data_IF_646409078509
#
_entry.id   IF_646409078509
#
_cell.length_a   1.000
_cell.length_b   1.000
_cell.length_c   1.000
_cell.angle_alpha   90.00
_cell.angle_beta   90.00
_cell.angle_gamma   90.00
#
_symmetry.space_group_name_H-M   'P 1'
#
loop_
_entity.id
_entity.type
_entity.pdbx_description
1 polymer ?
#
# COMPACT_ATOMS: atom_id res chain seq x y z
N UNK A 1 -21.60 -28.29 22.07
CA UNK A 1 -20.44 -26.86 21.79
C UNK A 1 -20.95 -25.91 21.61
N UNK A 2 -20.87 -24.97 23.13
CA UNK A 2 -21.09 -23.71 22.46
C UNK A 2 -20.03 -22.67 22.18
N UNK A 3 -20.34 -22.68 20.71
CA UNK A 3 -19.78 -21.82 19.90
C UNK A 3 -19.98 -20.25 20.80
N UNK A 4 -18.96 -19.15 20.48
CA UNK A 4 -18.90 -18.20 20.88
C UNK A 4 -20.02 -17.20 19.98
N UNK A 5 -19.96 -18.03 18.78
CA UNK A 5 -21.70 -17.23 18.41
C UNK A 5 -22.77 -17.38 19.20
N UNK A 6 -22.98 -18.34 19.85
CA UNK A 6 -24.07 -18.48 21.26
C UNK A 6 -24.11 -17.11 21.74
N UNK A 7 -22.88 -16.96 22.73
CA UNK A 7 -22.58 -15.70 23.68
C UNK A 7 -23.09 -14.47 22.61
N UNK A 8 -22.87 -14.09 21.43
CA UNK A 8 -22.94 -13.13 20.77
C UNK A 8 -24.59 -13.29 20.72
N UNK A 9 -25.30 -13.89 20.29
CA UNK A 9 -26.86 -14.16 20.20
C UNK A 9 -27.65 -13.64 21.07
N UNK A 10 -26.85 -14.10 22.85
CA UNK A 10 -27.66 -13.56 23.51
C UNK A 10 -27.61 -11.99 24.01
N UNK A 11 -26.31 -11.43 23.54
CA UNK A 11 -26.18 -10.17 23.75
C UNK A 11 -26.40 -9.47 22.38
N UNK A 12 -27.11 -9.81 21.53
CA UNK A 12 -27.60 -9.63 19.89
C UNK A 12 -26.58 -9.43 19.18
N UNK A 13 -26.81 -10.33 18.31
CA UNK A 13 -25.63 -10.80 17.12
C UNK A 13 -24.93 -8.76 16.48
N UNK A 14 -25.58 -8.15 16.46
CA UNK A 14 -25.24 -7.37 15.87
C UNK A 14 -25.65 -5.68 16.19
N UNK A 15 -25.49 -5.43 17.49
CA UNK A 15 -26.06 -4.63 18.34
C UNK A 15 -25.26 -3.34 18.41
N UNK A 16 -25.31 -2.53 19.17
CA UNK A 16 -24.90 -1.10 19.01
C UNK A 16 -23.64 -0.81 19.30
N UNK A 17 -23.11 -2.30 20.52
CA UNK A 17 -21.91 -1.62 20.59
C UNK A 17 -21.16 -2.24 20.02
N UNK A 18 -21.53 -3.34 18.82
CA UNK A 18 -20.39 -3.94 17.58
C UNK A 18 -20.42 -3.14 16.48
N UNK A 19 -21.73 -2.47 16.50
CA UNK A 19 -21.85 -1.29 15.38
C UNK A 19 -20.54 -0.43 15.75
N UNK A 20 -20.62 0.15 16.59
CA UNK A 20 -19.25 1.51 17.16
C UNK A 20 -18.22 0.97 17.05
N UNK A 21 -17.90 -0.07 17.72
CA UNK A 21 -16.76 -0.91 17.61
C UNK A 21 -16.30 -1.39 16.37
N UNK A 22 -17.21 -1.93 15.03
CA UNK A 22 -17.07 -2.06 13.83
C UNK A 22 -16.54 -0.85 13.31
N UNK A 23 -17.18 0.60 13.30
CA UNK A 23 -16.69 1.84 12.77
C UNK A 23 -15.64 2.36 13.29
N UNK A 24 -15.33 2.29 14.70
CA UNK A 24 -13.96 2.63 15.12
C UNK A 24 -13.00 1.79 14.62
N UNK A 25 -12.62 0.04 14.19
CA UNK A 25 -11.79 -0.50 13.91
C UNK A 25 -11.82 -0.19 12.42
N UNK A 26 -12.91 0.24 11.44
CA UNK A 26 -13.10 0.81 10.24
C UNK A 26 -11.88 1.68 9.65
N UNK A 27 -12.72 2.98 10.33
CA UNK A 27 -11.42 4.25 10.41
C UNK A 27 -9.55 3.44 10.36
N UNK A 28 -8.67 3.23 11.18
CA UNK A 28 -7.83 2.73 11.06
C UNK A 28 -7.23 1.90 9.84
N UNK A 29 -8.54 0.83 9.40
CA UNK A 29 -8.27 0.22 8.04
C UNK A 29 -8.16 0.95 7.00
N UNK A 30 -9.01 2.34 6.78
CA UNK A 30 -9.48 3.39 6.11
C UNK A 30 -7.98 3.85 5.86
N UNK A 31 -7.50 4.46 6.34
CA UNK A 31 -5.98 5.28 6.88
C UNK A 31 -5.00 4.57 6.22
N UNK A 32 -5.15 3.34 6.68
CA UNK A 32 -3.72 2.25 6.39
C UNK A 32 -3.72 2.26 4.79
N UNK A 33 -4.95 2.42 4.05
CA UNK A 33 -4.64 2.09 2.72
C UNK A 33 -4.03 3.15 1.72
N UNK A 34 -3.54 4.61 2.79
CA UNK A 34 -2.85 5.02 1.86
C UNK A 34 -1.68 5.11 2.23
N UNK A 35 -0.80 4.52 2.85
CA UNK A 35 0.81 3.87 2.82
C UNK A 35 1.19 3.05 1.81
N UNK A 36 0.51 1.91 1.22
CA UNK A 36 0.70 1.20 0.33
C UNK A 36 0.64 1.86 -0.98
N UNK A 37 -0.62 2.35 -0.88
CA UNK A 37 -0.86 3.12 -2.37
C UNK A 37 -0.32 4.50 -2.81
N UNK A 38 0.29 4.98 -1.96
CA UNK A 38 1.13 6.67 -2.27
C UNK A 38 2.18 5.72 -2.96
N UNK A 39 3.03 4.61 -2.97
CA UNK A 39 4.36 4.56 -3.76
C UNK A 39 3.88 4.34 -5.19
N UNK A 40 2.64 4.32 -6.14
CA UNK A 40 2.60 4.46 -7.74
C UNK A 40 2.77 5.88 -7.87
N UNK A 41 2.16 6.59 -6.70
CA UNK A 41 2.33 8.22 -7.17
C UNK A 41 3.51 8.95 -6.70
N UNK A 42 3.84 8.62 -5.48
CA UNK A 42 5.06 8.82 -4.99
C UNK A 42 6.99 9.00 -5.89
N UNK A 43 6.33 7.57 -6.50
CA UNK A 43 7.71 7.09 -7.49
C UNK A 43 7.55 7.20 -9.15
N UNK A 44 6.05 8.19 -9.52
CA UNK A 44 6.14 8.25 -10.56
C UNK A 44 7.61 8.80 -11.58
N UNK A 45 7.79 8.34 -12.44
CA UNK A 45 8.77 8.82 -13.72
C UNK A 45 8.46 9.55 -14.47
N UNK A 46 9.20 10.84 -14.18
CA UNK A 46 8.31 12.10 -15.13
C UNK A 46 9.51 11.64 -16.24
N UNK A 47 9.11 12.68 -17.87
CA UNK A 47 9.94 13.08 -19.02
C UNK A 47 11.04 13.81 -18.31
N UNK A 48 12.34 13.85 -18.86
CA UNK A 48 13.04 14.91 -18.04
C UNK A 48 14.13 14.74 -19.69
N UNK A 49 15.35 15.59 -19.18
CA UNK A 49 16.89 15.32 -20.58
C UNK A 49 17.77 15.53 -19.14
N UNK A 50 18.79 15.51 -20.07
CA UNK A 50 20.23 16.58 -19.06
C UNK A 50 20.32 17.58 -18.83
N UNK A 51 20.63 18.27 -17.63
CA UNK A 51 20.96 20.28 -17.70
C UNK A 51 22.17 19.92 -18.58
N UNK A 52 21.90 20.85 -19.80
CA UNK A 52 23.00 21.13 -20.48
C UNK A 52 23.50 22.77 -20.43
N UNK A 53 23.21 23.46 -19.53
CA UNK A 53 23.73 25.08 -18.93
C UNK A 53 24.63 25.43 -19.67
N UNK A 54 25.31 23.90 -19.63
CA UNK A 54 26.90 24.21 -20.26
C UNK A 54 27.30 25.07 -21.35
N UNK A 55 26.29 24.93 -22.66
CA UNK A 55 26.44 25.85 -23.89
C UNK A 55 25.93 26.90 -23.32
N UNK A 56 25.22 27.45 -22.68
CA UNK A 56 24.95 28.98 -22.60
C UNK A 56 25.88 29.30 -22.26
N UNK A 57 27.28 29.28 -21.56
CA UNK A 57 28.55 29.91 -21.52
C UNK A 57 28.80 30.23 -22.93
N UNK A 58 28.90 29.44 -23.71
CA UNK A 58 29.60 29.61 -25.45
C UNK A 58 28.44 30.54 -26.11
N UNK A 59 27.39 30.54 -25.83
CA UNK A 59 26.48 31.92 -26.23
C UNK A 59 24.84 31.94 -25.44
N UNK A 60 24.92 32.69 -24.68
CA UNK A 60 23.81 32.93 -23.32
C UNK A 60 22.75 33.38 -24.46
N UNK A 61 22.57 33.67 -25.81
CA UNK A 61 20.92 33.90 -26.50
C UNK A 61 20.49 32.63 -27.23
N UNK A 62 21.27 31.75 -26.86
CA UNK A 62 20.40 30.55 -27.24
C UNK A 62 19.13 30.30 -27.13
N UNK A 63 18.06 29.99 -28.20
CA UNK A 63 16.94 29.69 -28.08
C UNK A 63 16.78 28.14 -27.41
N UNK A 64 15.90 27.76 -26.29
CA UNK A 64 15.96 26.33 -25.73
C UNK A 64 15.79 25.35 -26.85
N UNK A 65 14.87 25.19 -28.17
CA UNK A 65 14.92 24.07 -28.71
C UNK A 65 16.36 24.00 -29.45
N UNK A 66 16.77 25.12 -29.45
CA UNK A 66 18.27 24.88 -30.52
C UNK A 66 19.34 24.38 -29.05
N UNK A 67 19.36 25.11 -28.05
CA UNK A 67 19.82 23.88 -26.75
C UNK A 67 20.19 22.78 -27.22
N UNK A 68 18.63 22.23 -26.45
CA UNK A 68 18.26 21.01 -26.77
C UNK A 68 18.85 20.16 -27.82
N UNK A 69 18.41 20.78 -29.00
CA UNK A 69 18.65 20.13 -30.43
C UNK A 69 21.03 19.76 -30.82
N UNK A 70 21.31 20.96 -30.35
CA UNK A 70 22.79 20.98 -29.95
C UNK A 70 23.61 19.70 -29.20
N UNK A 71 22.55 19.76 -28.57
CA UNK A 71 23.56 19.43 -26.69
C UNK A 71 22.80 17.62 -26.45
N UNK A 72 21.37 17.70 -26.92
CA UNK A 72 20.98 15.84 -26.77
C UNK A 72 21.36 15.43 -27.71
N UNK A 73 21.28 13.91 -27.64
CA UNK A 73 21.11 12.97 -29.03
C UNK A 73 19.69 12.70 -29.17
N UNK A 74 19.26 12.24 -30.36
CA UNK A 74 17.61 11.84 -30.76
C UNK A 74 17.91 10.19 -30.58
N UNK A 75 16.82 9.75 -30.08
CA UNK A 75 16.67 7.83 -30.28
C UNK A 75 15.93 7.89 -31.56
N UNK A 76 16.01 6.06 -31.46
CA UNK A 76 14.97 6.09 -33.09
C UNK A 76 13.92 6.47 -33.26
N UNK A 77 13.04 6.61 -32.46
CA UNK A 77 11.81 7.40 -32.13
C UNK A 77 11.84 8.99 -32.68
N UNK A 78 12.79 9.43 -33.01
CA UNK A 78 12.92 10.82 -33.14
C UNK A 78 13.16 11.75 -31.57
N UNK A 79 13.17 11.07 -30.93
CA UNK A 79 12.61 12.38 -29.27
C UNK A 79 14.21 12.10 -28.91
N UNK A 80 14.35 13.26 -28.13
CA UNK A 80 15.52 13.72 -27.35
C UNK A 80 15.67 12.20 -26.58
N UNK A 81 16.86 11.87 -26.29
CA UNK A 81 17.32 10.89 -25.13
C UNK A 81 17.03 10.94 -23.91
N UNK A 82 16.38 10.36 -23.16
CA UNK A 82 16.36 10.54 -21.51
C UNK A 82 17.39 10.49 -20.64
N UNK A 83 18.73 9.96 -20.89
CA UNK A 83 19.66 9.76 -20.17
C UNK A 83 21.20 10.05 -20.55
N UNK A 84 21.15 10.74 -21.69
CA UNK A 84 22.26 10.32 -22.41
C UNK A 84 22.63 12.49 -23.00
N UNK A 85 23.59 12.48 -23.25
CA UNK A 85 23.78 14.08 -23.71
C UNK A 85 25.29 14.19 -24.51
N UNK A 86 25.40 14.80 -25.23
CA UNK A 86 27.03 14.84 -25.53
C UNK A 86 27.87 15.86 -25.12
N UNK A 87 28.69 15.36 -24.94
CA UNK A 87 30.10 15.52 -23.91
C UNK A 87 30.19 16.94 -23.91
N UNK A 88 30.33 17.84 -22.78
CA UNK A 88 30.59 19.32 -22.90
C UNK A 88 32.16 19.64 -23.58
N UNK A 89 31.95 20.29 -24.46
CA UNK A 89 33.59 21.08 -25.27
C UNK A 89 33.66 22.55 -24.82
N UNK A 90 34.76 23.19 -24.79
CA UNK A 90 35.27 24.35 -24.76
C UNK A 90 34.89 24.94 -26.14
N UNK A 91 34.74 25.53 -26.72
CA UNK A 91 34.63 25.87 -28.28
C UNK A 91 33.27 27.26 -28.25
N UNK A 92 33.68 27.69 -29.48
CA UNK A 92 32.85 28.74 -30.00
C UNK A 92 31.22 27.98 -30.43
N UNK A 93 30.01 28.42 -30.51
CA UNK A 93 29.16 28.12 -30.89
C UNK A 93 28.98 27.56 -31.85
N UNK A 94 29.77 28.82 -33.40
CA UNK A 94 29.90 28.52 -34.95
C UNK A 94 30.53 27.20 -34.94
N UNK A 95 31.40 26.61 -34.18
CA UNK A 95 32.25 25.43 -34.49
C UNK A 95 31.57 24.08 -34.15
N UNK A 96 30.72 24.06 -33.53
CA UNK A 96 29.65 23.27 -32.68
C UNK A 96 28.34 23.39 -33.81
N UNK A 97 28.12 24.60 -34.40
CA UNK A 97 26.70 24.17 -35.10
C UNK A 97 27.40 23.54 -36.53
N UNK A 98 28.49 23.69 -37.06
CA UNK A 98 29.31 23.29 -38.61
C UNK A 98 29.64 21.43 -38.42
N UNK A 99 29.97 21.19 -37.33
CA UNK A 99 30.67 20.09 -36.80
C UNK A 99 29.54 19.45 -35.87
N UNK A 100 29.04 19.39 -35.20
CA UNK A 100 28.30 18.96 -34.28
C UNK A 100 29.21 17.96 -33.21
N UNK A 101 28.18 17.84 -32.13
CA UNK A 101 29.11 16.98 -31.19
C UNK A 101 28.88 15.24 -31.36
N UNK A 102 29.92 14.75 -31.29
CA UNK A 102 29.97 13.31 -32.09
C UNK A 102 30.30 12.13 -30.68
N UNK A 103 30.57 12.54 -29.47
CA UNK A 103 31.05 12.27 -28.25
C UNK A 103 30.17 12.31 -27.23
N UNK A 104 29.31 10.54 -26.88
CA UNK A 104 27.79 10.70 -25.98
C UNK A 104 28.44 10.28 -24.56
N UNK A 105 27.91 10.75 -23.55
CA UNK A 105 28.42 10.68 -22.14
C UNK A 105 26.82 10.52 -21.36
N UNK A 106 26.81 10.26 -20.21
CA UNK A 106 25.56 10.39 -18.72
C UNK A 106 25.59 11.52 -18.95
N UNK A 107 24.45 12.23 -17.85
CA UNK A 107 24.53 13.43 -17.46
C UNK A 107 25.42 13.70 -16.45
N UNK A 108 26.06 14.74 -16.69
CA UNK A 108 27.12 15.29 -15.71
C UNK A 108 26.54 16.71 -15.04
N UNK A 109 25.76 17.55 -15.42
CA UNK A 109 25.29 18.53 -14.76
C UNK A 109 24.23 18.49 -14.25
N UNK A 110 23.74 17.19 -14.05
CA UNK A 110 22.07 16.77 -13.50
C UNK A 110 21.36 16.88 -14.81
N UNK A 111 19.69 16.95 -14.01
CA UNK A 111 18.31 16.79 -14.77
C UNK A 111 17.55 18.07 -14.57
N UNK A 112 16.96 17.98 -15.99
CA UNK A 112 15.92 18.81 -16.06
C UNK A 112 14.87 17.92 -15.92
N UNK A 113 13.40 18.10 -15.07
CA UNK A 113 12.47 17.29 -15.37
C UNK A 113 10.97 17.83 -16.58
N UNK A 114 10.55 17.79 -17.37
CA UNK A 114 9.61 18.36 -17.63
C UNK A 114 8.31 17.50 -17.06
N UNK A 115 7.98 18.67 -15.94
CA UNK A 115 6.63 18.04 -15.29
C UNK A 115 5.42 18.48 -16.15
N UNK A 116 4.30 17.67 -16.15
CA UNK A 116 3.02 18.38 -17.16
C UNK A 116 1.96 17.99 -16.13
N UNK A 117 2.20 16.74 -14.68
CA UNK A 117 1.16 16.23 -13.93
C UNK A 117 1.69 16.23 -12.30
N UNK A 118 3.31 16.49 -11.84
CA UNK A 118 3.04 16.49 -10.74
C UNK A 118 4.14 17.58 -10.31
N UNK A 119 4.12 18.13 -9.17
CA UNK A 119 5.42 19.21 -8.49
C UNK A 119 6.52 18.69 -8.79
N UNK A 120 6.66 17.38 -7.63
CA UNK A 120 7.64 17.12 -6.81
C UNK A 120 7.09 15.58 -6.32
N UNK A 121 8.23 14.47 -7.30
CA UNK A 121 8.05 12.91 -6.82
C UNK A 121 9.53 12.57 -6.21
N UNK A 122 9.91 11.21 -5.35
CA UNK A 122 11.08 10.77 -4.84
C UNK A 122 11.79 10.70 -5.90
N UNK A 123 11.59 10.58 -7.60
CA UNK A 123 12.05 10.52 -8.34
C UNK A 123 13.00 11.84 -8.52
N UNK A 124 12.15 13.18 -8.61
CA UNK A 124 12.80 13.52 -9.16
C UNK A 124 13.92 14.65 -8.38
N UNK A 125 13.02 14.47 -6.72
CA UNK A 125 13.96 14.80 -5.29
C UNK A 125 14.97 14.33 -4.97
N UNK A 126 15.48 12.82 -5.38
CA UNK A 126 16.39 12.04 -4.99
C UNK A 126 17.61 11.93 -6.76
N UNK A 127 16.90 12.34 -7.50
CA UNK A 127 17.13 12.00 -9.21
C UNK A 127 17.69 10.78 -9.48
N UNK A 128 16.78 9.55 -8.87
CA UNK A 128 16.37 8.18 -8.91
C UNK A 128 16.62 7.85 -10.45
N UNK A 129 17.12 8.48 -11.54
CA UNK A 129 16.87 8.15 -13.04
C UNK A 129 18.40 7.44 -13.31
N UNK A 130 17.72 6.71 -14.70
CA UNK A 130 18.71 6.35 -15.62
C UNK A 130 19.33 5.38 -14.66
N UNK A 131 21.06 5.59 -14.32
CA UNK A 131 22.19 4.73 -13.76
C UNK A 131 21.49 4.12 -12.48
N UNK A 132 20.47 5.06 -11.57
CA UNK A 132 19.89 4.89 -10.53
C UNK A 132 18.55 4.63 -10.46
N UNK A 133 17.63 4.52 -11.38
CA UNK A 133 16.74 3.79 -11.54
C UNK A 133 15.74 2.89 -10.66
N UNK A 134 17.19 1.98 -10.92
CA UNK A 134 16.55 0.76 -10.17
C UNK A 134 16.29 0.66 -8.38
N UNK A 135 16.83 1.72 -8.33
CA UNK A 135 16.71 2.03 -6.22
C UNK A 135 15.31 3.25 -5.84
N UNK A 136 14.61 2.86 -7.05
CA UNK A 136 12.98 2.92 -7.47
C UNK A 136 12.38 1.70 -6.52
N UNK A 137 13.08 0.67 -7.51
CA UNK A 137 12.62 -1.12 -6.77
C UNK A 137 13.09 -1.67 -5.91
N UNK A 138 14.28 -0.45 -5.25
CA UNK A 138 14.61 -0.74 -4.28
C UNK A 138 13.91 -0.19 -2.94
N UNK A 139 13.48 1.02 -2.59
CA UNK A 139 12.35 1.00 -1.86
C UNK A 139 11.24 0.31 -1.87
N UNK A 140 10.52 -0.10 -2.58
CA UNK A 140 9.48 -0.87 -2.71
C UNK A 140 9.79 -2.16 -2.17
N UNK A 141 11.15 -2.94 -2.33
CA UNK A 141 11.47 -4.46 -1.61
C UNK A 141 11.76 -3.93 -0.29
N UNK A 142 12.11 -3.07 0.13
CA UNK A 142 12.86 -2.46 1.17
C UNK A 142 11.38 -2.55 2.21
N UNK A 143 10.23 -1.25 1.89
CA UNK A 143 9.11 -1.74 2.28
C UNK A 143 8.65 -2.46 2.75
N UNK A 144 8.68 -3.66 1.66
CA UNK A 144 7.84 -4.94 1.79
C UNK A 144 8.65 -5.56 2.65
N UNK A 145 9.75 -5.86 2.46
CA UNK A 145 10.79 -6.23 3.37
C UNK A 145 10.60 -6.29 5.11
N UNK A 146 9.91 -4.93 5.36
CA UNK A 146 9.50 -4.07 6.81
C UNK A 146 8.26 -5.25 7.15
N UNK A 147 7.16 -4.97 5.75
CA UNK A 147 5.73 -5.52 6.08
C UNK A 147 5.80 -7.06 6.51
N UNK A 148 7.39 -7.85 5.56
CA UNK A 148 7.21 -9.09 6.27
C UNK A 148 7.92 -9.19 7.73
N UNK A 149 9.30 -8.73 7.79
CA UNK A 149 9.28 -8.72 9.79
C UNK A 149 8.17 -7.95 10.35
N UNK A 150 7.79 -7.04 10.08
CA UNK A 150 6.34 -6.94 11.07
C UNK A 150 5.52 -7.87 10.89
N UNK A 151 4.97 -8.58 9.87
CA UNK A 151 4.08 -9.55 9.99
C UNK A 151 4.71 -11.00 10.90
N UNK A 152 5.89 -11.09 10.77
CA UNK A 152 6.33 -12.12 11.63
C UNK A 152 6.52 -12.12 13.10
N UNK A 153 6.69 -11.06 13.70
CA UNK A 153 7.07 -10.35 14.89
C UNK A 153 5.72 -9.98 15.35
N UNK A 154 4.31 -9.56 14.98
CA UNK A 154 3.27 -9.04 15.44
C UNK A 154 2.41 -9.82 14.91
N UNK A 155 2.21 -10.72 13.94
CA UNK A 155 1.38 -11.41 13.42
C UNK A 155 0.77 -12.53 14.71
N UNK A 156 1.55 -13.36 15.59
CA UNK A 156 0.97 -13.87 16.29
C UNK A 156 0.22 -13.44 17.72
N UNK A 157 0.58 -11.70 17.54
CA UNK A 157 -0.02 -11.05 18.72
C UNK A 157 -1.16 -10.04 18.19
N UNK A 158 -1.71 -10.32 16.45
CA UNK A 158 -2.50 -9.56 15.60
C UNK A 158 -3.72 -8.96 16.42
N UNK A 159 -4.00 -10.03 17.31
CA UNK A 159 -5.68 -10.37 18.45
C UNK A 159 -5.02 -9.23 19.65
N UNK A 160 -4.63 -8.99 19.84
CA UNK A 160 -3.73 -7.52 21.05
C UNK A 160 -3.69 -6.37 20.03
N UNK A 161 -4.76 -5.92 19.58
CA UNK A 161 -4.45 -5.11 18.22
C UNK A 161 -3.82 -3.04 18.96
N UNK A 162 -4.57 -3.33 20.48
CA UNK A 162 -4.29 -2.14 20.72
C UNK A 162 -2.74 -1.40 21.31
N UNK A 163 -1.98 -2.53 21.82
CA UNK A 163 -0.54 -1.52 22.35
C UNK A 163 0.09 -1.67 21.71
N UNK A 164 0.66 -2.52 20.43
CA UNK A 164 1.42 -2.52 18.72
C UNK A 164 1.06 -1.20 18.49
N UNK A 165 0.36 -0.37 18.21
CA UNK A 165 0.31 0.82 17.26
C UNK A 165 1.13 2.10 17.61
N UNK A 166 1.14 2.31 18.73
CA UNK A 166 2.28 3.65 19.28
C UNK A 166 3.70 3.61 18.44
N UNK A 167 4.32 2.84 17.86
CA UNK A 167 5.97 2.70 17.76
C UNK A 167 5.81 3.05 15.94
N UNK A 168 4.83 3.13 14.90
CA UNK A 168 5.16 3.44 13.66
C UNK A 168 4.31 4.65 12.95
N UNK A 169 3.88 5.72 13.60
CA UNK A 169 3.68 7.12 13.48
C UNK A 169 4.31 7.79 13.24
N UNK A 170 5.36 8.06 13.84
CA UNK A 170 6.63 8.72 13.59
C UNK A 170 7.32 8.92 12.39
N UNK A 171 7.50 7.40 11.70
CA UNK A 171 8.07 7.53 10.39
C UNK A 171 7.91 7.77 9.46
N UNK A 172 6.10 8.04 9.17
CA UNK A 172 5.79 8.37 7.82
C UNK A 172 5.87 9.60 7.50
N UNK A 173 6.03 10.84 9.17
CA UNK A 173 6.34 12.13 8.67
C UNK A 173 7.32 12.70 8.59
N UNK A 174 8.53 11.25 9.33
CA UNK A 174 9.88 11.71 9.15
C UNK A 174 10.49 11.00 7.51
N UNK A 175 9.71 10.36 7.31
CA UNK A 175 10.05 10.07 5.57
C UNK A 175 10.01 11.02 4.54
N UNK A 176 8.31 12.01 4.97
CA UNK A 176 8.29 13.19 4.00
C UNK A 176 9.34 14.03 4.63
N UNK A 177 9.86 14.11 5.33
CA UNK A 177 10.96 15.52 6.23
C UNK A 177 12.30 14.98 5.63
N UNK A 178 12.78 13.49 5.05
CA UNK A 178 14.16 12.75 5.23
C UNK A 178 14.44 13.61 3.96
N UNK A 179 15.95 14.42 4.39
CA UNK A 179 16.66 15.14 3.32
C UNK A 179 17.15 13.91 2.73
N UNK A 180 17.64 13.00 2.61
CA UNK A 180 18.46 11.78 2.30
C UNK A 180 17.87 10.69 1.57
N UNK A 181 18.08 9.84 0.73
CA UNK A 181 17.36 9.61 0.19
C UNK A 181 17.54 7.77 1.03
N UNK A 182 18.82 7.57 1.96
CA UNK A 182 19.08 6.68 2.60
C UNK A 182 18.55 6.75 3.80
N UNK A 183 17.93 8.11 4.30
CA UNK A 183 17.20 7.85 5.95
C UNK A 183 15.25 7.43 5.10
N UNK A 184 15.44 8.00 3.88
CA UNK A 184 13.78 7.32 3.44
C UNK A 184 13.43 6.24 3.46
N UNK A 185 14.66 5.25 2.86
CA UNK A 185 14.22 3.79 2.89
C UNK A 185 14.63 3.64 4.41
N UNK A 186 15.17 4.09 5.06
CA UNK A 186 15.53 3.22 6.37
C UNK A 186 14.00 3.73 6.86
N UNK A 187 13.16 4.98 7.05
CA UNK A 187 12.12 5.55 7.41
C UNK A 187 10.98 4.03 6.65
N UNK A 188 11.12 3.99 5.55
CA UNK A 188 9.86 3.18 4.62
C UNK A 188 10.10 1.59 5.01
N UNK A 189 11.33 0.95 5.54
CA UNK A 189 11.36 -0.38 6.29
C UNK A 189 10.89 -0.17 7.49
N UNK A 190 11.30 0.61 8.68
CA UNK A 190 10.30 1.02 9.87
C UNK A 190 8.56 1.16 9.46
N UNK A 191 8.09 2.12 8.64
CA UNK A 191 6.70 2.12 8.04
C UNK A 191 5.91 0.58 8.00
N UNK A 192 7.13 -0.12 6.70
CA UNK A 192 6.60 -0.98 6.50
C UNK A 192 6.71 -2.36 7.96
N UNK A 193 7.73 -2.28 8.57
CA UNK A 193 7.13 -2.89 9.88
C UNK A 193 5.96 -3.06 10.82
N UNK A 194 5.51 -1.32 11.03
CA UNK A 194 4.42 -0.95 11.19
C UNK A 194 2.78 -1.52 10.57
N UNK A 195 3.09 -1.25 9.04
CA UNK A 195 2.24 -1.62 8.26
C UNK A 195 1.81 -3.73 8.03
N UNK A 196 2.64 -4.08 8.44
CA UNK A 196 2.78 -5.59 8.29
C UNK A 196 1.66 -6.21 9.79
N UNK A 197 1.19 -4.97 10.73
CA UNK A 197 0.61 -5.19 11.97
C UNK A 197 -0.87 -5.63 11.37
N UNK A 198 -1.08 -4.92 10.23
CA UNK A 198 -2.63 -4.77 10.18
C UNK A 198 -3.14 -5.70 8.66
N UNK A 199 -4.35 -6.35 9.10
CA UNK A 199 -4.90 -6.84 8.08
C UNK A 199 -6.26 -5.98 7.32
N UNK A 200 -5.98 -5.43 6.16
CA UNK A 200 -7.15 -4.57 5.92
C UNK A 200 -8.25 -5.17 5.40
N UNK A 201 -9.08 -4.70 6.39
CA UNK A 201 -10.85 -5.16 5.96
C UNK A 201 -10.84 -4.60 4.49
N UNK A 202 -11.17 -4.87 3.70
CA UNK A 202 -11.25 -5.29 2.28
C UNK A 202 -12.13 -3.73 1.73
N UNK A 203 -13.05 -3.93 2.11
CA UNK A 203 -14.40 -2.90 1.90
C UNK A 203 -13.74 -1.23 2.01
N UNK A 204 -13.54 -1.08 3.60
CA UNK A 204 -12.97 -0.10 3.94
C UNK A 204 -11.62 0.76 3.36
N UNK A 205 -11.13 0.26 3.16
CA UNK A 205 -9.78 0.46 2.40
C UNK A 205 -9.37 0.61 0.92
N UNK A 206 -10.72 0.10 0.30
CA UNK A 206 -10.80 0.70 -1.20
C UNK A 206 -11.41 2.19 -0.87
N UNK A 207 -12.30 2.46 -0.19
CA UNK A 207 -12.62 3.85 0.09
C UNK A 207 -11.37 4.55 0.56
N UNK A 208 -10.85 4.25 1.52
CA UNK A 208 -9.63 5.24 1.75
C UNK A 208 -8.99 5.63 0.19
N UNK A 209 -8.45 4.02 -0.73
CA UNK A 209 -7.58 4.36 -1.44
C UNK A 209 -8.39 5.58 -2.59
N UNK A 210 -9.51 5.50 -2.82
CA UNK A 210 -10.18 6.21 -3.21
C UNK A 210 -10.25 7.65 -3.13
N UNK A 211 -10.30 8.04 -1.93
CA UNK A 211 -9.37 9.41 -1.53
C UNK A 211 -8.73 9.44 -1.33
N UNK A 212 -7.54 8.99 -1.30
CA UNK A 212 -6.00 9.23 -1.32
C UNK A 212 -5.91 9.31 -3.09
N UNK A 213 -6.07 8.83 -4.30
CA UNK A 213 -6.14 9.45 -5.44
C UNK A 213 -6.04 10.51 -5.64
N UNK A 214 -8.12 11.08 -5.00
CA UNK A 214 -8.18 12.74 -4.95
C UNK A 214 -7.47 13.92 -4.52
N UNK A 215 -6.56 13.06 -3.28
CA UNK A 215 -6.14 14.06 -2.50
C UNK A 215 -5.00 14.27 -3.13
N UNK A 216 -4.27 13.36 -4.08
CA UNK A 216 -3.01 13.35 -4.81
C UNK A 216 -3.36 13.97 -5.52
N UNK A 217 -4.27 13.77 -6.88
CA UNK A 217 -4.79 14.63 -7.87
C UNK A 217 -4.43 16.29 -7.41
N UNK A 218 -4.67 16.74 -6.18
CA UNK A 218 -4.82 18.06 -5.99
C UNK A 218 -3.80 18.92 -5.35
N UNK A 219 -3.04 17.47 -4.91
CA UNK A 219 -1.77 18.08 -4.05
C UNK A 219 -0.37 17.95 -4.90
N UNK A 220 -0.43 16.84 -5.76
CA UNK A 220 1.15 16.86 -6.68
C UNK A 220 2.56 16.83 -6.31
N UNK A 221 2.57 16.93 -5.05
CA UNK A 221 3.57 17.01 -4.12
C UNK A 221 3.66 16.02 -3.24
N UNK A 222 4.74 15.00 -3.41
CA UNK A 222 4.59 13.86 -2.70
C UNK A 222 5.25 13.93 -1.27
N UNK A 223 5.97 14.81 -0.76
CA UNK A 223 6.43 15.59 0.51
C UNK A 223 4.94 15.80 1.14
N UNK A 224 4.33 16.83 0.76
CA UNK A 224 2.98 17.27 1.25
C UNK A 224 1.90 16.19 1.41
N UNK A 225 1.93 15.71 0.44
CA UNK A 225 0.58 14.23 0.50
C UNK A 225 1.36 13.46 1.76
N UNK A 226 2.61 13.02 1.69
CA UNK A 226 2.70 12.01 3.23
C UNK A 226 2.78 12.43 4.03
N UNK A 227 2.50 14.52 4.47
CA UNK A 227 2.42 14.93 5.88
C UNK A 227 0.93 14.61 5.83
N UNK A 228 0.18 14.97 4.92
CA UNK A 228 -1.40 15.12 5.29
C UNK A 228 -1.96 13.58 5.89
N UNK A 229 -1.32 12.78 5.02
CA UNK A 229 -1.73 11.34 4.95
C UNK A 229 -1.10 10.97 7.03
N UNK A 230 -0.22 11.20 7.18
CA UNK A 230 -0.06 11.37 8.94
C UNK A 230 -0.75 11.74 9.56
N UNK A 231 -1.69 12.80 9.44
CA UNK A 231 -2.62 13.86 10.46
C UNK A 231 -3.44 12.57 10.75
N UNK A 232 -4.90 12.14 9.35
CA UNK A 232 -5.79 10.63 10.19
C UNK A 232 -4.84 9.30 10.66
N UNK A 233 -3.53 9.42 10.59
CA UNK A 233 -3.09 8.24 11.15
C UNK A 233 -2.40 8.67 12.48
N UNK A 234 -2.21 9.89 12.72
CA UNK A 234 -2.22 10.49 14.43
C UNK A 234 -3.62 10.46 15.31
N UNK A 235 -4.62 11.01 14.18
CA UNK A 235 -6.04 10.45 15.24
C UNK A 235 -5.97 9.14 15.80
N UNK A 236 -6.08 8.07 14.46
CA UNK A 236 -5.87 6.71 15.38
C UNK A 236 -5.36 6.66 16.38
N UNK A 237 -4.48 7.09 16.69
CA UNK A 237 -3.79 6.47 17.87
C UNK A 237 -4.21 6.73 19.01
N UNK A 238 -4.71 8.36 19.10
CA UNK A 238 -5.55 8.52 20.01
C UNK A 238 -6.81 7.87 20.29
N UNK A 239 -7.50 7.56 19.59
CA UNK A 239 -8.79 6.53 19.72
C UNK A 239 -8.73 5.67 20.13
N UNK A 240 -7.64 4.84 19.59
CA UNK A 240 -7.51 3.23 20.09
C UNK A 240 -7.29 2.70 21.15
N UNK A 241 -6.67 3.88 21.93
CA UNK A 241 -6.77 3.67 23.48
C UNK A 241 -8.26 3.18 24.00
N UNK A 242 -9.32 3.92 23.68
CA UNK A 242 -10.84 3.78 23.71
C UNK A 242 -11.24 2.16 23.48
N UNK A 243 -10.59 1.80 22.65
CA UNK A 243 -11.26 0.57 21.93
C UNK A 243 -10.50 -0.51 22.76
N UNK A 244 -11.29 -1.47 23.24
CA UNK A 244 -11.20 -2.17 23.98
C UNK A 244 -10.59 -3.77 23.61
N UNK A 245 -10.20 -4.55 23.97
CA UNK A 245 -9.23 -5.90 23.52
C UNK A 245 -10.45 -6.76 23.61
N UNK A 246 -10.22 -7.41 22.23
CA UNK A 246 -11.43 -8.63 21.79
C UNK A 246 -11.44 -9.40 23.15
N UNK A 247 -12.60 -9.98 23.04
CA UNK A 247 -13.34 -10.89 24.12
C UNK A 247 -12.41 -12.01 24.10
N UNK A 248 -12.25 -12.76 22.56
CA UNK A 248 -12.05 -13.97 22.48
C UNK A 248 -10.29 -13.80 22.83
N UNK A 249 -9.19 -12.76 22.31
CA UNK A 249 -8.27 -12.90 22.87
C UNK A 249 -8.15 -12.57 24.30
N UNK A 250 -9.02 -11.66 25.02
CA UNK A 250 -8.91 -12.03 26.47
C UNK A 250 -9.50 -13.07 27.10
N UNK A 251 -10.14 -14.44 26.86
CA UNK A 251 -10.16 -16.03 26.49
C UNK A 251 -8.84 -16.26 26.58
N UNK A 252 -8.59 -16.35 25.30
CA UNK A 252 -7.15 -17.31 25.24
C UNK A 252 -5.92 -16.91 26.08
N UNK A 253 -5.80 -16.14 26.70
CA UNK A 253 -5.09 -14.94 27.57
C UNK A 253 -5.41 -16.20 28.87
N UNK A 254 -6.74 -16.23 29.37
CA UNK A 254 -7.14 -16.75 30.64
C UNK A 254 -7.48 -15.38 31.38
N UNK A 255 -7.57 -14.38 30.43
CA UNK A 255 -7.91 -13.06 31.47
C UNK A 255 -9.96 -13.22 31.53
N UNK A 256 -10.33 -14.31 32.02
CA UNK A 256 -12.04 -14.99 31.89
C UNK A 256 -12.30 -13.57 32.54
N UNK A 257 -12.17 -12.73 34.13
CA UNK A 257 -12.83 -11.38 34.12
C UNK A 257 -13.00 -10.16 33.84
N UNK A 258 -11.55 -10.26 32.88
CA UNK A 258 -11.37 -8.79 31.95
C UNK A 258 -12.58 -9.24 30.62
N UNK A 259 -12.03 -10.22 30.17
CA UNK A 259 -13.23 -10.88 28.97
C UNK A 259 -15.16 -10.52 29.78
N UNK A 260 -15.30 -10.51 30.78
CA UNK A 260 -16.92 -10.81 30.96
C UNK A 260 -16.69 -9.82 31.91
N UNK A 261 -16.30 -8.67 32.15
CA UNK A 261 -16.81 -7.09 32.22
C UNK A 261 -16.83 -6.65 30.84
N UNK A 262 -16.05 -7.07 30.28
CA UNK A 262 -16.64 -6.66 28.30
C UNK A 262 -17.66 -7.07 28.03
N UNK A 263 -18.23 -8.11 28.16
CA UNK A 263 -19.27 -8.87 27.48
C UNK A 263 -20.34 -8.40 28.30
N UNK A 264 -20.52 -7.87 29.98
CA UNK A 264 -21.39 -7.35 30.36
C UNK A 264 -21.25 -6.13 30.35
N UNK A 265 -20.57 -5.03 29.87
CA UNK A 265 -20.72 -3.84 29.50
C UNK A 265 -21.26 -3.99 27.90
N UNK A 266 -20.56 -4.50 26.48
CA UNK A 266 -21.62 -4.60 25.89
C UNK A 266 -22.96 -4.85 25.58
N UNK A 267 -23.59 -5.90 26.95
CA UNK A 267 -24.74 -5.94 26.71
C UNK A 267 -25.60 -5.33 27.67
N UNK A 268 -24.86 -4.57 28.28
CA UNK A 268 -25.57 -2.98 28.72
C UNK A 268 -26.16 -2.16 28.03
N UNK A 269 -25.03 -2.02 26.98
CA UNK A 269 -24.92 -0.88 25.99
C UNK A 269 -26.14 -1.34 24.81
N UNK A 270 -26.14 -2.35 24.84
CA UNK A 270 -27.37 -3.07 23.84
C UNK A 270 -28.81 -3.31 24.46
N UNK A 271 -28.86 -2.83 25.69
CA UNK A 271 -30.24 -2.52 26.88
C UNK A 271 -30.76 -4.01 27.17
N UNK A 272 -29.42 -5.37 26.85
CA UNK A 272 -29.98 -7.10 27.60
C UNK A 272 -29.20 -6.93 29.06
N UNK A 273 -29.96 -7.90 29.25
CA UNK A 273 -29.55 -8.36 30.64
C UNK A 273 -29.37 -9.88 30.72
N UNK A 274 -27.79 -10.12 31.08
CA UNK A 274 -27.30 -11.33 30.83
C UNK A 274 -27.44 -12.13 31.87
N UNK A 275 -28.05 -13.33 31.17
CA UNK A 275 -28.50 -14.52 32.28
C UNK A 275 -27.24 -15.12 33.39
N UNK A 276 -27.59 -15.53 34.38
CA UNK A 276 -26.86 -15.92 35.95
C UNK A 276 -25.30 -15.90 35.62
N UNK A 277 -24.71 -15.51 36.57
CA UNK A 277 -23.46 -15.16 36.93
C UNK A 277 -22.31 -16.76 36.25
N UNK A 278 -22.64 -17.90 37.19
CA UNK A 278 -22.55 -18.77 37.15
C UNK A 278 -22.66 -19.54 35.89
N UNK A 279 -23.40 -19.82 34.88
CA UNK A 279 -23.13 -20.43 33.37
C UNK A 279 -22.49 -19.97 33.09
N UNK A 280 -22.56 -18.13 32.92
CA UNK A 280 -21.79 -18.18 31.68
C UNK A 280 -20.24 -18.27 32.17
N UNK A 281 -19.64 -18.29 33.38
CA UNK A 281 -18.20 -18.39 33.75
C UNK A 281 -17.75 -19.63 33.38
N UNK A 282 -18.69 -20.93 33.73
CA UNK A 282 -18.35 -22.50 33.01
C UNK A 282 -18.20 -22.22 31.28
N UNK A 283 -19.42 -21.82 30.63
CA UNK A 283 -18.95 -21.58 29.44
C UNK A 283 -17.70 -20.86 29.30
N UNK A 284 -17.27 -19.70 29.59
CA UNK A 284 -15.98 -18.94 29.22
C UNK A 284 -14.72 -19.85 29.74
N UNK A 285 -14.93 -20.19 30.97
CA UNK A 285 -13.60 -21.47 31.24
C UNK A 285 -13.73 -22.48 30.33
N UNK A 286 -14.80 -23.40 29.90
CA UNK A 286 -14.88 -23.96 28.83
C UNK A 286 -14.61 -23.94 27.81
N UNK A 287 -14.72 -22.72 26.86
CA UNK A 287 -14.73 -22.41 26.04
C UNK A 287 -12.83 -21.92 25.73
N UNK A 288 -12.18 -21.43 26.91
CA UNK A 288 -10.70 -21.06 26.90
C UNK A 288 -9.87 -22.60 27.03
N UNK A 289 -10.15 -23.11 27.69
CA UNK A 289 -9.48 -25.07 27.28
C UNK A 289 -10.01 -25.14 25.95
N UNK A 290 -10.82 -25.12 25.10
CA UNK A 290 -11.04 -25.70 24.33
C UNK A 290 -10.05 -24.73 23.18
N UNK A 291 -10.01 -23.62 23.27
CA UNK A 291 -9.02 -22.81 22.31
C UNK A 291 -7.60 -23.35 22.85
N UNK A 292 -6.90 -23.53 23.78
CA UNK A 292 -5.85 -24.03 24.50
C UNK A 292 -5.64 -25.38 23.94
N UNK A 293 -6.43 -26.22 23.70
CA UNK A 293 -6.50 -27.69 22.61
C UNK A 293 -6.17 -27.73 22.34
N UNK A 294 -6.87 -26.77 21.19
CA UNK A 294 -6.61 -26.89 19.47
C UNK A 294 -5.56 -26.02 19.37
N UNK A 295 -4.70 -25.69 20.13
CA UNK A 295 -3.17 -24.83 19.88
C UNK A 295 -2.48 -25.92 20.51
N UNK A 296 -2.65 -26.78 20.78
CA UNK A 296 -1.52 -28.29 21.38
C UNK A 296 -1.68 -29.88 20.74
N UNK A 297 -2.49 -29.56 19.83
CA UNK A 297 -2.47 -30.60 19.19
C UNK A 297 -1.53 -31.19 18.22
N UNK A 298 -1.07 -32.33 18.02
CA UNK A 298 0.33 -32.90 17.06
C UNK A 298 -0.82 -32.68 15.24
N UNK A 299 0.12 -31.77 14.66
CA UNK A 299 0.55 -31.40 14.13
C UNK A 299 1.30 -31.96 13.05
N UNK A 300 0.49 -32.79 12.35
CA UNK A 300 1.15 -33.60 10.98
C UNK A 300 0.17 -32.96 9.43
N UNK A 301 -0.71 -33.28 9.59
CA UNK A 301 -2.01 -33.18 8.96
C UNK A 301 -2.15 -31.19 9.08
N UNK A 302 -2.30 -30.54 9.91
CA UNK A 302 -2.56 -29.17 9.78
C UNK A 302 -1.04 -28.60 9.56
N UNK A 303 0.08 -29.56 9.77
CA UNK A 303 1.33 -28.18 8.78
C UNK A 303 1.10 -28.54 6.87
N UNK A 304 0.65 -29.29 6.69
CA UNK A 304 0.68 -29.45 5.20
C UNK A 304 -0.50 -28.50 4.97
N UNK A 305 -1.81 -28.67 5.24
CA UNK A 305 -2.90 -27.63 5.64
C UNK A 305 -2.28 -26.16 5.37
N UNK A 306 -1.77 -25.87 6.59
CA UNK A 306 -1.06 -24.35 6.48
C UNK A 306 0.07 -24.27 5.62
N UNK A 307 0.70 -24.73 4.92
CA UNK A 307 1.49 -24.70 3.72
C UNK A 307 1.05 -24.76 2.92
N UNK A 308 0.33 -25.32 2.47
CA UNK A 308 -0.88 -25.16 1.15
C UNK A 308 -1.62 -23.71 1.32
N UNK A 309 -2.16 -23.70 2.27
CA UNK A 309 -2.43 -22.23 2.93
C UNK A 309 -2.04 -21.27 2.36
N UNK A 310 -0.35 -21.08 2.63
CA UNK A 310 0.52 -19.82 2.87
C UNK A 310 0.93 -20.02 1.68
N UNK A 311 1.30 -20.84 0.59
CA UNK A 311 1.55 -21.04 -0.62
C UNK A 311 0.15 -20.00 -1.50
N UNK A 312 -0.87 -20.77 -1.09
CA UNK A 312 -2.09 -20.54 -2.15
C UNK A 312 -2.35 -19.04 -1.70
N UNK A 313 -1.94 -18.19 -0.63
CA UNK A 313 -2.47 -17.07 -0.38
C UNK A 313 -1.12 -16.41 -0.65
N UNK A 314 0.49 -16.55 -0.51
CA UNK A 314 1.67 -15.57 -1.08
C UNK A 314 1.44 -15.88 -2.69
N UNK A 315 0.78 -16.87 -3.56
CA UNK A 315 0.65 -16.74 -5.21
C UNK A 315 -0.50 -15.34 -5.35
N UNK A 316 -1.36 -15.43 -4.60
CA UNK A 316 -2.96 -14.40 -4.84
C UNK A 316 -2.38 -13.03 -4.82
N UNK A 317 -1.68 -13.27 -3.43
CA UNK A 317 -0.80 -11.71 -3.04
C UNK A 317 0.56 -11.36 -4.05
N UNK A 318 1.17 -11.96 -4.72
CA UNK A 318 1.75 -11.87 -5.85
C UNK A 318 1.49 -11.49 -7.01
N UNK A 319 0.08 -12.05 -7.41
CA UNK A 319 -0.72 -11.54 -8.81
C UNK A 319 -1.24 -10.25 -8.49
N UNK A 320 -1.65 -9.89 -7.64
CA UNK A 320 -2.98 -8.49 -6.80
C UNK A 320 -1.64 -7.30 -6.83
N UNK A 321 -0.27 -7.56 -6.30
CA UNK A 321 0.97 -6.45 -6.04
C UNK A 321 1.51 -6.14 -7.54
N UNK A 322 1.75 -7.45 -8.45
CA UNK A 322 2.30 -7.05 -9.42
C UNK A 322 0.98 -6.74 -10.43
N UNK A 323 0.01 -7.32 -10.77
CA UNK A 323 -1.17 -6.32 -11.45
C UNK A 323 -1.31 -4.94 -10.53
N UNK A 324 -0.86 -4.51 -9.55
CA UNK A 324 -0.87 -3.09 -9.01
C UNK A 324 0.24 -2.34 -9.39
N UNK A 325 1.04 -2.49 -9.33
CA UNK A 325 2.43 -1.72 -9.75
C UNK A 325 2.66 -2.15 -11.36
N UNK A 326 1.81 -2.90 -12.02
CA UNK A 326 1.92 -2.47 -13.58
C UNK A 326 0.61 -1.25 -14.03
N UNK A 327 0.16 -1.12 -13.26
CA UNK A 327 -1.03 -0.53 -13.87
C UNK A 327 -0.94 0.75 -14.03
N UNK A 328 0.35 1.61 -13.90
CA UNK A 328 0.96 3.07 -13.96
C UNK A 328 1.41 2.88 -15.61
N UNK A 329 1.38 1.70 -16.15
CA UNK A 329 1.96 1.45 -17.74
C UNK A 329 0.76 1.36 -18.91
N UNK A 330 -0.93 1.17 -18.46
CA UNK A 330 -2.06 1.52 -18.82
C UNK A 330 -1.98 3.27 -19.18
N UNK A 331 -2.55 3.21 -20.76
CA UNK A 331 -2.66 4.40 -20.87
C UNK A 331 -3.54 5.62 -20.91
N UNK A 332 -4.24 5.44 -19.78
CA UNK A 332 -5.22 6.27 -19.17
C UNK A 332 -4.03 6.87 -17.60
N UNK A 333 -4.36 8.52 -17.59
CA UNK A 333 -4.09 8.79 -15.95
C UNK A 333 -3.58 8.25 -15.26
N UNK A 334 -2.90 8.37 -14.63
CA UNK A 334 -2.64 7.23 -13.15
C UNK A 334 -3.66 7.67 -12.17
N UNK A 335 -3.85 9.00 -11.95
CA UNK A 335 -4.86 8.96 -10.80
C UNK A 335 -6.11 8.43 -11.32
N UNK A 336 -6.96 8.36 -12.71
CA UNK A 336 -7.78 7.57 -12.91
C UNK A 336 -7.70 6.45 -12.90
N UNK A 337 -7.06 5.91 -13.61
CA UNK A 337 -6.78 4.36 -13.42
C UNK A 337 -6.89 4.00 -12.23
N UNK A 338 -6.03 4.37 -11.10
CA UNK A 338 -6.02 4.21 -9.85
C UNK A 338 -7.58 4.36 -9.40
N UNK A 339 -8.41 5.32 -9.36
CA UNK A 339 -9.35 5.59 -8.74
C UNK A 339 -10.77 4.68 -9.29
N UNK A 340 -10.49 4.28 -10.80
CA UNK A 340 -11.35 3.18 -10.97
C UNK A 340 -11.26 2.05 -10.68
N UNK A 341 -10.33 1.65 -10.49
CA UNK A 341 -9.84 0.19 -10.25
C UNK A 341 -10.13 0.12 -8.64
N UNK A 342 -10.01 0.63 -7.84
CA UNK A 342 -10.79 0.77 -6.47
C UNK A 342 -11.89 0.93 -6.44
N UNK A 343 -12.48 2.38 -7.61
CA UNK A 343 -13.95 2.30 -7.24
C UNK A 343 -14.66 0.79 -7.44
N UNK A 344 -14.45 -0.02 -8.37
CA UNK A 344 -14.70 -1.43 -8.88
C UNK A 344 -14.52 -2.10 -7.40
N UNK A 345 -13.52 -2.28 -7.02
CA UNK A 345 -13.22 -2.99 -5.98
C UNK A 345 -14.66 -3.36 -4.78
N UNK A 346 -15.41 -2.02 -4.59
CA UNK A 346 -16.32 -1.59 -3.41
C UNK A 346 -17.27 -2.46 -3.81
N UNK A 347 -18.10 -2.05 -4.80
CA UNK A 347 -19.51 -3.17 -5.52
C UNK A 347 -18.49 -4.38 -5.24
N UNK A 348 -17.42 -5.08 -5.64
CA UNK A 348 -17.18 -6.18 -5.57
C UNK A 348 -17.19 -6.73 -4.76
N UNK A 349 -16.60 -6.31 -3.52
CA UNK A 349 -16.52 -7.04 -1.74
C UNK A 349 -18.34 -7.28 -2.04
N UNK A 350 -19.45 -6.26 -1.67
CA UNK A 350 -20.23 -6.56 -1.67
C UNK A 350 -20.61 -7.80 -2.43
N UNK A 351 -20.87 -8.02 -3.75
CA UNK A 351 -21.04 -8.83 -4.40
C UNK A 351 -20.42 -10.08 -3.96
N UNK A 352 -19.42 -9.97 -3.78
CA UNK A 352 -18.64 -11.31 -3.20
C UNK A 352 -18.90 -11.87 -1.36
N UNK A 353 -19.38 -10.86 -0.74
CA UNK A 353 -19.90 -11.49 0.58
C UNK A 353 -21.27 -11.86 -0.07
N UNK A 354 -22.33 -11.35 -0.77
CA UNK A 354 -23.66 -12.21 -1.43
C UNK A 354 -23.39 -13.65 -2.09
N UNK A 355 -22.25 -13.69 -3.02
CA UNK A 355 -21.94 -14.63 -3.63
C UNK A 355 -21.37 -16.06 -2.66
N UNK A 356 -21.03 -14.97 -1.60
CA UNK A 356 -20.88 -16.56 -0.96
C UNK A 356 -21.36 -17.23 0.19
N UNK A 357 -22.72 -16.81 0.18
CA UNK A 357 -23.97 -16.92 0.92
C UNK A 357 -24.64 -17.95 -0.02
N UNK A 358 -24.79 -17.32 -0.80
CA UNK A 358 -25.66 -18.71 -2.33
C UNK A 358 -24.96 -19.72 -2.75
N UNK A 359 -23.45 -19.52 -3.12
CA UNK A 359 -22.73 -20.42 -4.11
C UNK A 359 -21.84 -21.10 -2.86
N UNK A 360 -21.72 -20.63 -1.61
CA UNK A 360 -20.68 -21.29 -0.85
C UNK A 360 -19.40 -21.57 -0.95
N UNK A 361 -18.27 -21.24 0.05
CA UNK A 361 -17.00 -20.55 0.03
C UNK A 361 -16.07 -21.85 -1.28
N UNK A 362 -16.08 -22.93 -1.44
CA UNK A 362 -15.68 -23.69 -2.30
C UNK A 362 -15.51 -23.42 -3.53
N UNK A 363 -16.80 -23.70 -4.14
CA UNK A 363 -17.22 -23.13 -5.55
C UNK A 363 -17.27 -21.67 -5.99
N UNK A 364 -17.04 -21.27 -5.48
CA UNK A 364 -16.66 -19.21 -5.63
C UNK A 364 -15.47 -19.29 -5.52
N UNK A 365 -14.70 -19.53 -4.83
CA UNK A 365 -13.18 -19.38 -4.84
C UNK A 365 -12.31 -20.19 -6.16
N UNK A 366 -12.84 -21.33 -6.41
CA UNK A 366 -12.63 -22.13 -7.50
C UNK A 366 -12.56 -20.81 -8.38
N UNK A 367 -14.07 -20.61 -8.76
CA UNK A 367 -14.82 -20.10 -10.11
C UNK A 367 -13.60 -18.56 -10.11
N UNK A 368 -13.67 -17.96 -9.53
CA UNK A 368 -12.73 -16.62 -9.22
C UNK A 368 -11.14 -16.72 -9.78
N UNK A 369 -10.97 -18.19 -9.13
CA UNK A 369 -9.24 -17.57 -9.49
C UNK A 369 -8.93 -18.58 -11.03
N UNK A 370 -10.23 -19.24 -11.17
CA UNK A 370 -10.16 -19.65 -12.91
C UNK A 370 -10.05 -18.71 -13.47
N UNK A 371 -11.50 -17.50 -13.31
CA UNK A 371 -11.32 -16.14 -14.37
C UNK A 371 -10.62 -15.39 -14.02
N UNK A 372 -9.99 -15.45 -12.91
CA UNK A 372 -8.72 -14.31 -13.03
C UNK A 372 -7.35 -14.97 -14.06
N UNK A 373 -7.29 -16.55 -14.23
CA UNK A 373 -6.05 -17.01 -14.33
C UNK A 373 -6.23 -16.84 -15.86
N UNK A 374 -7.38 -17.00 -16.32
CA UNK A 374 -7.43 -17.36 -17.51
C UNK A 374 -7.94 -15.56 -18.20
N UNK A 375 -8.34 -14.60 -17.32
CA UNK A 375 -8.24 -13.28 -17.69
C UNK A 375 -6.57 -12.41 -17.71
N UNK A 376 -5.98 -13.02 -16.90
CA UNK A 376 -4.31 -12.95 -17.44
C UNK A 376 -3.38 -13.44 -18.18
N UNK A 377 -3.67 -14.65 -18.83
CA UNK A 377 -3.94 -15.40 -20.13
C UNK A 377 -4.12 -14.17 -21.28
N UNK A 378 -5.12 -14.27 -21.08
CA UNK A 378 -6.01 -13.39 -22.08
C UNK A 378 -5.38 -11.72 -22.81
N UNK A 379 -4.67 -11.20 -21.30
CA UNK A 379 -3.70 -10.11 -21.59
C UNK A 379 -2.66 -10.09 -22.32
N UNK A 380 -1.94 -11.94 -22.76
CA UNK A 380 -0.64 -11.97 -23.76
C UNK A 380 -1.84 -11.61 -25.12
N UNK A 381 -3.30 -12.20 -25.16
CA UNK A 381 -3.61 -11.79 -26.64
C UNK A 381 -3.87 -10.35 -27.17
N UNK A 382 -3.81 -9.81 -26.47
CA UNK A 382 -3.66 -7.81 -26.30
C UNK A 382 -2.22 -7.46 -27.81
N UNK A 383 -2.38 -7.01 -28.43
CA UNK A 383 -1.49 -6.43 -29.09
C UNK A 383 -0.69 -5.07 -28.40
N UNK A 384 0.69 -5.24 -28.28
CA UNK A 384 1.22 -3.72 -27.72
C UNK A 384 1.08 -2.65 -28.83
N UNK A 385 -0.15 -2.19 -29.01
CA UNK A 385 -0.58 -1.35 -30.04
C UNK A 385 -0.41 0.30 -28.89
N UNK A 386 1.10 0.83 -29.66
CA UNK A 386 1.58 1.92 -29.40
C UNK A 386 0.36 3.07 -28.78
N UNK A 387 0.00 3.22 -27.44
CA UNK A 387 -0.75 3.68 -26.55
C UNK A 387 0.20 4.89 -25.76
N UNK A 388 1.53 5.01 -26.29
CA UNK A 388 2.42 5.78 -25.58
C UNK A 388 2.29 7.65 -25.75
N UNK A 389 1.17 7.90 -26.71
CA UNK A 389 0.88 9.08 -27.07
C UNK A 389 -0.68 9.11 -26.84
N UNK A 390 -1.06 9.45 -26.00
CA UNK A 390 -2.08 10.85 -25.58
C UNK A 390 -1.87 11.45 -24.24
#
# INVERSE_FOLDING_TARGET
>A
MTDFGEILRHIREFGLFQKLTLLALSFPNLVQAFIFESFLFVEFDPDRHCNTDWILSADPDLSPEEQLNLTLPREEDGTFSRCRMFKPVDGNISTIREHGLNEITGCQNGWVYINNMYDRTVVTDFNLVCDNANLVEVVQTVFMAGVLIGSLIFGPSAESYVNTMQTFFFPLSSAALSPNFYLYLAFQLIVGVGAGIFRPLSGFGAVGQCILAGLIYIMRDWRVTQLITAAPLTLTVVYIWFIPESARWLLNRGKTEEAKQLIMKAAAINKRTVPDYGHFLIMFHQIGLLLKQVGCSPLWSLERMQAVCICFRFTTTLVVYCLFFNMANLALSIFLTQFLFRAIEIPAHTLNMWLLEVFGRKKLLIATILFGGISCILILAVPQGKLQHI
#
